data_IF_990879438345
#
_entry.id   IF_990879438345
#
_cell.length_a   1.000
_cell.length_b   1.000
_cell.length_c   1.000
_cell.angle_alpha   90.00
_cell.angle_beta   90.00
_cell.angle_gamma   90.00
#
_symmetry.space_group_name_H-M   'P 1'
#
loop_
_entity.id
_entity.type
_entity.pdbx_description
1 polymer ?
#
# COMPACT_ATOMS: atom_id res chain seq x y z
N UNK A 1 15.77 17.33 -13.12
CA UNK A 1 14.89 15.97 -13.42
C UNK A 1 14.45 15.48 -12.62
N UNK A 2 13.23 14.78 -12.58
CA UNK A 2 12.38 14.03 -12.01
C UNK A 2 12.84 13.10 -11.57
N UNK A 3 12.98 12.96 -10.17
CA UNK A 3 13.56 11.45 -9.72
C UNK A 3 12.46 10.44 -9.30
N UNK A 4 12.63 9.20 -10.09
CA UNK A 4 11.40 7.87 -9.68
C UNK A 4 12.31 7.67 -8.97
N UNK A 5 11.04 7.06 -7.26
CA UNK A 5 11.41 6.58 -6.77
C UNK A 5 10.40 5.29 -6.80
N UNK A 6 11.30 4.33 -6.68
CA UNK A 6 10.14 2.97 -6.28
C UNK A 6 10.71 2.72 -5.00
N UNK A 7 9.84 2.74 -3.98
CA UNK A 7 9.87 2.74 -2.38
C UNK A 7 8.46 1.99 -1.96
N UNK A 8 8.52 1.33 -1.05
CA UNK A 8 7.61 1.11 -0.41
C UNK A 8 7.76 1.53 1.62
N UNK A 9 6.28 2.50 1.71
CA UNK A 9 6.25 2.81 2.98
C UNK A 9 6.18 1.55 4.19
N UNK A 10 6.76 1.13 4.89
CA UNK A 10 6.73 0.11 5.64
C UNK A 10 7.20 -0.16 6.93
N UNK A 11 6.68 -1.04 7.65
CA UNK A 11 7.34 -0.78 9.40
C UNK A 11 9.05 -0.85 9.75
N UNK A 12 9.64 -0.87 8.98
CA UNK A 12 11.08 -1.04 9.21
C UNK A 12 11.81 -0.29 7.78
N UNK A 13 13.04 0.02 8.17
CA UNK A 13 14.03 0.47 7.31
C UNK A 13 14.60 -0.68 6.60
N UNK A 14 14.49 -1.06 4.94
CA UNK A 14 15.65 -2.18 4.59
C UNK A 14 15.03 -2.28 3.42
N UNK A 15 14.88 -3.89 2.59
CA UNK A 15 14.31 -3.90 1.32
C UNK A 15 13.65 -5.60 1.70
N UNK A 16 12.60 -5.26 1.28
CA UNK A 16 11.38 -6.60 0.70
C UNK A 16 11.16 -6.68 -0.33
N UNK A 17 10.71 -8.15 -0.58
CA UNK A 17 10.18 -8.33 -1.85
C UNK A 17 8.34 -7.80 -1.72
N UNK A 18 8.38 -6.97 -2.97
CA UNK A 18 7.28 -6.23 -3.35
C UNK A 18 6.22 -7.16 -4.26
N UNK A 19 5.43 -7.64 -3.73
CA UNK A 19 4.38 -8.87 -4.88
C UNK A 19 3.55 -7.99 -5.31
N UNK A 20 2.96 -7.69 -7.24
CA UNK A 20 2.11 -6.59 -7.91
C UNK A 20 1.63 -8.03 -8.88
N UNK A 21 0.42 -7.67 -9.65
CA UNK A 21 0.19 -8.35 -10.29
C UNK A 21 0.55 -8.19 -12.01
N UNK A 22 0.84 -8.88 -13.38
CA UNK A 22 1.87 -8.61 -13.72
C UNK A 22 0.53 -7.71 -14.83
N UNK A 23 1.01 -6.30 -15.12
CA UNK A 23 -0.32 -5.61 -16.17
C UNK A 23 -0.75 -6.36 -16.97
N UNK A 24 -0.09 -7.08 -18.17
CA UNK A 24 -0.22 -7.28 -19.02
C UNK A 24 -1.72 -8.79 -18.82
N UNK A 25 -1.75 -9.05 -17.48
CA UNK A 25 -2.74 -9.72 -16.83
C UNK A 25 -4.15 -9.15 -16.87
N UNK A 26 -4.25 -8.08 -16.20
CA UNK A 26 -5.19 -7.17 -16.04
C UNK A 26 -6.43 -6.79 -16.99
N UNK A 27 -6.87 -6.65 -16.62
CA UNK A 27 -8.40 -5.72 -18.01
C UNK A 27 -8.29 -4.57 -17.44
N UNK A 28 -9.49 -3.32 -18.09
CA UNK A 28 -9.69 -2.08 -17.73
C UNK A 28 -10.39 -2.27 -16.57
N UNK A 29 -10.39 -1.10 -16.06
CA UNK A 29 -11.03 -0.73 -14.95
C UNK A 29 -11.56 1.05 -15.04
N UNK A 30 -12.44 1.23 -14.63
CA UNK A 30 -13.09 2.78 -14.13
C UNK A 30 -11.83 3.90 -15.20
N UNK A 31 -12.37 3.63 -16.76
CA UNK A 31 -12.02 4.19 -17.42
C UNK A 31 -10.82 3.68 -18.00
N UNK A 32 -10.04 3.35 -17.00
CA UNK A 32 -8.21 3.44 -17.83
C UNK A 32 -8.82 2.20 -18.81
N UNK A 33 -7.57 2.02 -19.12
CA UNK A 33 -7.43 1.29 -20.96
C UNK A 33 -6.74 -0.30 -20.05
N UNK A 34 -7.14 -1.26 -21.07
CA UNK A 34 -6.48 -2.36 -20.49
C UNK A 34 -5.53 -3.07 -21.06
N UNK A 35 -4.29 -3.14 -20.28
CA UNK A 35 -3.35 -3.86 -20.59
C UNK A 35 -3.18 -5.39 -21.14
N UNK A 36 -4.19 -5.86 -20.92
CA UNK A 36 -4.46 -7.57 -20.75
C UNK A 36 -4.01 -7.90 -22.37
N UNK A 37 -3.12 -9.08 -22.49
CA UNK A 37 -2.64 -9.74 -23.84
C UNK A 37 -2.78 -11.14 -24.23
N UNK A 38 -3.48 -11.72 -24.87
CA UNK A 38 -3.63 -13.29 -25.23
C UNK A 38 -2.25 -13.64 -24.87
N UNK A 39 -1.26 -12.95 -25.21
CA UNK A 39 -0.07 -13.94 -25.40
C UNK A 39 0.40 -14.33 -23.75
N UNK A 40 0.06 -13.03 -23.37
CA UNK A 40 0.75 -13.25 -21.67
C UNK A 40 -0.60 -14.15 -20.80
N UNK A 41 -1.76 -14.27 -21.32
CA UNK A 41 -2.60 -14.89 -20.48
C UNK A 41 -2.60 -16.45 -21.09
N UNK A 42 -2.00 -16.90 -22.14
CA UNK A 42 -1.53 -17.82 -22.41
C UNK A 42 -0.33 -18.64 -21.92
N UNK A 43 0.32 -17.97 -21.53
CA UNK A 43 1.76 -18.37 -20.69
C UNK A 43 1.90 -18.50 -19.13
N UNK A 44 0.22 -17.73 -18.48
CA UNK A 44 -0.06 -18.43 -17.45
C UNK A 44 -1.46 -19.15 -17.17
N UNK A 45 -1.87 -19.63 -18.33
CA UNK A 45 -2.73 -20.57 -18.58
C UNK A 45 -4.21 -20.01 -17.73
N UNK A 46 -4.20 -18.79 -18.22
CA UNK A 46 -5.23 -18.01 -17.66
C UNK A 46 -6.59 -17.84 -18.69
N UNK A 47 -7.61 -18.25 -18.86
CA UNK A 47 -9.05 -18.16 -19.87
C UNK A 47 -9.47 -16.45 -20.09
N UNK A 48 -8.82 -15.78 -19.38
CA UNK A 48 -9.63 -14.43 -19.52
C UNK A 48 -8.89 -14.05 -18.90
N UNK A 49 -8.69 -12.03 -19.05
CA UNK A 49 -7.96 -10.88 -18.65
C UNK A 49 -8.75 -11.31 -16.99
N UNK A 50 -7.78 -10.90 -15.57
CA UNK A 50 -7.96 -10.35 -14.32
C UNK A 50 -8.94 -9.33 -14.03
N UNK A 51 -9.68 -9.16 -13.17
CA UNK A 51 -10.27 -7.85 -12.86
C UNK A 51 -9.74 -6.94 -12.72
N UNK A 52 -10.11 -6.04 -13.23
CA UNK A 52 -9.16 -4.41 -13.39
C UNK A 52 -9.36 -3.80 -12.18
N UNK A 53 -9.36 -3.99 -11.15
CA UNK A 53 -9.18 -3.55 -10.02
C UNK A 53 -8.07 -4.32 -9.17
N UNK A 54 -7.45 -5.74 -9.38
CA UNK A 54 -6.56 -6.03 -9.52
C UNK A 54 -5.19 -5.47 -9.54
N UNK A 55 -5.37 -4.56 -10.17
CA UNK A 55 -4.26 -3.67 -10.55
C UNK A 55 -3.46 -2.99 -9.19
N UNK A 56 -4.82 -2.86 -8.68
CA UNK A 56 -4.34 -1.73 -7.23
C UNK A 56 -3.69 -2.62 -6.24
N UNK A 57 -4.42 -3.98 -6.40
CA UNK A 57 -3.35 -4.83 -4.99
C UNK A 57 -1.95 -5.16 -5.52
N UNK A 58 -0.98 -4.69 -4.19
CA UNK A 58 0.06 -5.25 -3.96
C UNK A 58 0.42 -5.43 -2.77
N UNK A 59 1.31 -6.27 -2.17
CA UNK A 59 1.71 -6.59 -1.15
C UNK A 59 3.70 -6.90 -0.81
N UNK A 60 3.64 -5.69 0.07
CA UNK A 60 5.27 -6.52 1.13
C UNK A 60 5.42 -7.83 1.40
N UNK A 61 6.43 -8.80 1.45
CA UNK A 61 6.66 -9.58 2.26
C UNK A 61 5.77 -10.83 2.24
N UNK A 62 4.52 -10.75 2.04
CA UNK A 62 3.74 -11.46 1.57
C UNK A 62 2.56 -11.35 0.44
N UNK A 63 1.96 -12.67 -0.13
CA UNK A 63 0.81 -12.43 -0.70
C UNK A 63 -0.07 -11.25 -1.00
N UNK A 64 -0.92 -11.09 -1.64
CA UNK A 64 -1.82 -9.73 -1.76
C UNK A 64 -3.02 -10.85 -1.88
N UNK A 65 -3.25 -10.66 -0.80
CA UNK A 65 -4.62 -11.14 0.06
C UNK A 65 -5.68 -11.31 -0.95
N UNK A 66 -6.25 -10.32 -1.24
CA UNK A 66 -7.43 -10.67 -2.42
C UNK A 66 -7.38 -11.22 -3.79
N UNK A 67 -6.01 -11.24 -4.24
CA UNK A 67 -5.61 -11.80 -5.42
C UNK A 67 -5.22 -13.64 -5.37
N UNK A 68 -4.71 -13.57 -3.66
CA UNK A 68 -4.94 -15.05 -3.59
C UNK A 68 -6.07 -16.16 -3.35
N UNK A 69 -6.79 -15.11 -2.75
CA UNK A 69 -8.57 -15.21 -2.76
C UNK A 69 -9.19 -16.14 -4.02
N UNK A 70 -8.55 -15.37 -4.71
CA UNK A 70 -9.41 -15.30 -6.23
C UNK A 70 -8.93 -16.14 -6.83
N UNK A 71 -7.56 -16.46 -6.94
CA UNK A 71 -7.14 -17.54 -8.14
C UNK A 71 -6.35 -18.85 -7.60
N UNK A 72 -6.18 -18.56 -5.75
CA UNK A 72 -5.49 -19.58 -5.10
C UNK A 72 -3.78 -19.78 -5.26
N UNK A 73 -3.32 -20.36 -4.39
CA UNK A 73 -2.00 -20.21 -4.44
C UNK A 73 -0.94 -20.67 -6.18
N UNK A 74 -1.75 -21.93 -6.50
CA UNK A 74 -0.67 -22.50 -7.32
C UNK A 74 -1.19 -21.23 -8.37
N UNK A 75 -2.16 -21.01 -8.88
CA UNK A 75 -2.04 -19.58 -9.89
C UNK A 75 -1.23 -18.43 -9.37
N UNK A 76 -1.41 -18.01 -8.25
CA UNK A 76 -1.18 -16.54 -7.79
C UNK A 76 0.34 -16.79 -8.35
N UNK A 77 0.96 -17.78 -7.86
CA UNK A 77 2.61 -17.51 -8.24
C UNK A 77 3.09 -17.71 -9.94
N UNK A 78 2.14 -17.93 -11.00
CA UNK A 78 2.40 -17.17 -12.57
C UNK A 78 1.53 -16.08 -12.45
N UNK A 79 0.76 -15.08 -11.95
CA UNK A 79 0.57 -14.05 -11.87
C UNK A 79 1.19 -12.94 -11.62
N UNK A 80 2.21 -12.99 -10.36
CA UNK A 80 2.72 -11.77 -9.62
C UNK A 80 4.19 -11.64 -10.82
N UNK A 81 4.83 -10.27 -10.23
CA UNK A 81 6.00 -9.84 -10.02
C UNK A 81 6.21 -9.18 -9.33
N UNK A 82 7.86 -10.24 -9.04
CA UNK A 82 7.99 -9.61 -7.69
C UNK A 82 9.27 -9.01 -7.89
N UNK A 83 9.44 -7.63 -7.04
CA UNK A 83 10.56 -6.67 -7.23
C UNK A 83 11.30 -6.75 -6.22
N UNK A 84 12.54 -6.62 -5.66
CA UNK A 84 13.27 -6.01 -4.49
C UNK A 84 12.91 -4.67 -4.22
N UNK A 85 12.17 -3.84 -3.60
CA UNK A 85 12.15 -2.42 -3.14
C UNK A 85 12.38 -2.40 -1.98
N UNK A 86 13.47 -1.16 -1.68
CA UNK A 86 13.73 -0.61 -0.74
C UNK A 86 12.17 -0.17 -0.22
N UNK A 87 12.35 -0.50 1.55
CA UNK A 87 11.56 -0.45 2.52
C UNK A 87 11.79 1.20 3.74
N UNK A 88 10.87 2.00 3.95
CA UNK A 88 11.22 3.03 4.56
C UNK A 88 9.70 3.07 5.92
N UNK A 89 10.24 3.53 6.87
CA UNK A 89 9.08 3.99 7.65
C UNK A 89 8.98 5.29 7.40
N UNK A 90 7.94 5.92 7.73
CA UNK A 90 7.29 7.15 8.26
C UNK A 90 8.30 8.14 8.23
N UNK A 91 8.77 7.79 9.50
CA UNK A 91 9.85 9.17 10.25
C UNK A 91 10.81 9.04 8.90
N UNK A 92 11.83 7.86 8.34
CA UNK A 92 13.03 7.84 7.33
C UNK A 92 12.41 8.61 5.70
N UNK A 93 11.23 8.28 5.92
CA UNK A 93 10.57 9.19 4.35
C UNK A 93 10.52 10.43 4.68
N UNK A 94 10.00 11.17 5.60
CA UNK A 94 9.78 12.12 6.08
C UNK A 94 11.39 13.02 6.22
N UNK A 95 12.56 12.70 7.21
CA UNK A 95 13.81 12.74 7.18
C UNK A 95 14.66 13.01 5.68
N UNK A 96 14.59 11.42 4.98
CA UNK A 96 15.01 11.82 3.42
C UNK A 96 15.28 12.54 2.92
N UNK A 97 13.74 12.90 2.80
CA UNK A 97 13.24 13.53 1.53
C UNK A 97 13.00 15.17 2.24
N UNK A 98 13.54 15.86 3.44
CA UNK A 98 13.53 16.80 4.08
C UNK A 98 11.99 17.49 4.01
N UNK A 99 11.07 16.72 4.42
CA UNK A 99 9.55 16.91 4.68
C UNK A 99 9.34 17.84 5.72
N UNK A 100 9.40 19.63 5.70
CA UNK A 100 8.94 20.56 6.91
C UNK A 100 7.70 20.32 7.09
N UNK A 101 6.70 19.96 6.53
CA UNK A 101 5.52 20.40 7.13
C UNK A 101 4.72 19.33 6.17
N UNK A 102 3.79 18.28 6.73
CA UNK A 102 2.56 17.78 5.57
C UNK A 102 1.17 18.69 6.03
N UNK A 103 0.27 19.33 5.03
CA UNK A 103 -0.97 19.72 5.12
C UNK A 103 -1.76 18.32 4.85
N UNK A 104 -1.80 17.53 4.41
CA UNK A 104 -2.62 16.52 4.11
C UNK A 104 -1.58 14.95 4.09
N UNK A 105 -1.95 14.23 4.71
CA UNK A 105 -1.44 12.64 4.49
C UNK A 105 -2.90 11.88 4.41
N UNK A 106 -2.75 11.27 3.22
CA UNK A 106 -3.79 10.28 2.77
C UNK A 106 -2.97 8.91 3.37
N UNK A 107 -3.87 8.06 3.70
CA UNK A 107 -2.62 6.81 3.62
C UNK A 107 -4.10 5.69 3.26
N UNK A 108 -3.60 4.98 2.49
CA UNK A 108 -4.84 4.32 1.78
C UNK A 108 -4.03 2.82 1.17
N UNK A 109 -3.74 1.64 1.87
CA UNK A 109 -2.79 0.65 2.28
C UNK A 109 -3.24 -0.57 2.76
N UNK A 110 -4.46 -0.68 2.27
CA UNK A 110 -5.50 -1.85 2.46
C UNK A 110 -5.39 -2.69 3.38
N UNK A 111 -5.77 -2.37 4.29
CA UNK A 111 -5.24 -2.99 6.17
C UNK A 111 -4.41 -2.49 6.42
N UNK A 112 -2.87 -2.29 5.74
CA UNK A 112 -1.96 -1.84 6.60
C UNK A 112 -1.88 -0.04 7.20
N UNK A 113 -3.02 0.43 6.92
CA UNK A 113 -2.80 1.43 7.85
C UNK A 113 -2.43 2.34 8.96
N UNK A 114 -2.99 1.02 9.74
CA UNK A 114 -2.58 1.05 11.27
C UNK A 114 -1.11 1.16 11.50
N UNK A 115 -0.13 0.49 10.90
CA UNK A 115 1.30 1.13 10.94
C UNK A 115 1.56 1.78 10.39
N UNK A 116 1.15 2.39 9.42
CA UNK A 116 1.62 3.78 9.04
C UNK A 116 1.15 5.10 9.85
N UNK A 117 -0.32 4.88 10.10
CA UNK A 117 -0.59 6.12 11.62
C UNK A 117 0.03 6.34 13.30
N UNK A 118 0.31 4.23 13.41
CA UNK A 118 1.26 4.44 14.22
C UNK A 118 2.21 5.06 14.36
N UNK A 119 3.23 5.04 12.96
CA UNK A 119 4.29 5.78 12.81
C UNK A 119 4.20 6.91 13.07
N UNK A 120 3.23 7.69 12.34
CA UNK A 120 2.62 8.75 12.39
C UNK A 120 2.57 9.69 13.45
N UNK A 121 2.00 8.81 14.25
CA UNK A 121 1.51 9.75 15.32
C UNK A 121 2.68 9.49 16.84
N UNK A 122 3.65 8.09 16.83
CA UNK A 122 5.02 8.30 17.09
C UNK A 122 5.96 9.37 16.82
N UNK A 123 5.81 9.73 15.84
CA UNK A 123 6.95 10.80 15.05
C UNK A 123 6.45 12.13 14.81
N UNK A 124 5.13 12.50 15.55
CA UNK A 124 4.24 13.40 15.69
C UNK A 124 4.93 13.90 17.54
N UNK A 125 4.70 13.06 18.34
CA UNK A 125 5.35 12.84 20.03
C UNK A 125 6.33 13.22 19.57
N UNK A 126 7.35 12.66 18.84
CA UNK A 126 8.85 12.74 19.25
C UNK A 126 9.49 14.20 18.68
N UNK A 127 9.02 14.41 17.54
CA UNK A 127 9.15 15.72 16.86
C UNK A 127 8.55 16.50 16.39
N UNK A 128 7.50 16.79 17.12
CA UNK A 128 6.28 17.95 17.42
C UNK A 128 5.54 18.06 15.44
N UNK A 129 6.22 17.16 14.90
CA UNK A 129 5.86 16.89 13.09
C UNK A 129 4.46 16.50 13.06
N UNK A 130 3.69 16.77 13.16
CA UNK A 130 1.84 16.54 13.23
C UNK A 130 1.23 16.79 11.96
N UNK A 131 0.94 16.34 10.66
CA UNK A 131 -0.31 16.34 9.52
C UNK A 131 -1.01 17.43 10.02
N UNK A 132 -1.40 18.39 9.18
CA UNK A 132 -3.05 19.09 9.52
C UNK A 132 -4.29 18.31 9.55
N UNK A 133 -4.28 17.22 8.29
CA UNK A 133 -4.99 16.64 8.11
C UNK A 133 -4.60 15.04 8.00
N UNK A 134 -5.61 14.13 8.77
CA UNK A 134 -4.73 12.39 8.47
C UNK A 134 -6.36 11.99 7.60
N UNK A 135 -5.78 11.12 6.72
CA UNK A 135 -7.44 10.35 5.94
C UNK A 135 -6.75 8.58 5.82
N UNK A 136 -7.34 8.23 6.47
CA UNK A 136 -7.04 6.37 6.08
C UNK A 136 -8.09 6.00 5.94
N UNK A 137 -7.81 4.51 5.36
CA UNK A 137 -9.37 3.88 5.07
C UNK A 137 -9.80 2.89 6.71
N UNK A 138 -10.35 2.48 6.90
CA UNK A 138 -10.98 1.67 7.76
C UNK A 138 -11.95 0.31 6.98
N UNK A 139 -11.25 -0.36 6.29
CA UNK A 139 -11.98 -1.66 5.57
C UNK A 139 -11.90 -3.18 6.34
N UNK A 140 -12.74 -4.06 5.64
CA UNK A 140 -12.93 -5.52 6.15
C UNK A 140 -11.26 -6.07 5.99
N UNK A 141 -10.40 -5.48 5.72
CA UNK A 141 -9.06 -6.21 6.09
C UNK A 141 -8.22 -5.77 6.77
N UNK A 142 -8.42 -4.42 7.81
CA UNK A 142 -7.90 -3.57 8.66
C UNK A 142 -8.05 -3.98 9.69
N UNK A 143 -6.54 -4.48 10.42
CA UNK A 143 -7.18 -4.19 11.96
C UNK A 143 -7.61 -3.28 12.76
N UNK A 144 -9.23 -3.32 13.51
CA UNK A 144 -9.98 -2.22 13.61
C UNK A 144 -9.49 -1.90 14.92
N UNK A 145 -8.97 -2.70 15.79
CA UNK A 145 -8.68 -2.59 17.34
C UNK A 145 -7.46 -1.64 17.19
N UNK A 146 -6.18 -2.20 16.21
CA UNK A 146 -4.96 -1.28 16.40
C UNK A 146 -4.95 -0.11 15.81
N UNK A 147 -6.24 0.67 14.64
CA UNK A 147 -7.11 1.66 14.20
C UNK A 147 -6.89 2.40 15.26
N UNK A 148 -8.33 1.63 16.00
CA UNK A 148 -8.85 2.55 17.37
C UNK A 148 -7.84 3.39 18.02
N UNK A 149 -7.17 2.12 18.51
CA UNK A 149 -6.12 2.72 19.13
C UNK A 149 -5.11 3.90 18.82
N UNK A 150 -4.49 3.93 17.09
CA UNK A 150 -4.44 4.96 17.05
C UNK A 150 -4.99 6.28 16.82
N UNK A 151 -6.83 5.98 16.22
CA UNK A 151 -7.59 7.43 16.75
C UNK A 151 -7.35 7.24 17.99
N UNK A 152 -7.67 6.77 18.68
CA UNK A 152 -7.74 7.53 20.08
C UNK A 152 -6.18 8.68 20.36
N UNK A 153 -5.09 7.89 20.23
CA UNK A 153 -4.01 8.33 20.21
C UNK A 153 -3.69 10.01 19.38
N UNK A 154 -4.78 10.30 18.38
CA UNK A 154 -4.84 11.61 18.04
C UNK A 154 -6.13 11.84 18.27
N UNK A 155 -7.19 12.13 18.77
CA UNK A 155 -7.63 12.41 19.65
C UNK A 155 -7.16 13.24 20.55
N UNK A 156 -5.61 12.25 21.83
CA UNK A 156 -5.42 13.04 22.34
C UNK A 156 -4.48 14.04 22.38
N UNK A 157 -3.69 14.46 21.08
CA UNK A 157 -2.82 15.25 20.04
C UNK A 157 -4.15 16.30 19.47
N UNK A 158 -5.61 16.36 19.88
CA UNK A 158 -6.06 17.75 19.22
C UNK A 158 -6.89 17.06 18.10
N UNK A 159 -6.57 16.00 17.49
CA UNK A 159 -7.53 16.13 16.26
C UNK A 159 -8.68 15.58 16.43
N UNK A 160 -9.94 16.00 15.56
CA UNK A 160 -11.11 15.63 15.66
C UNK A 160 -11.37 14.47 14.58
N UNK A 161 -12.22 13.34 14.30
CA UNK A 161 -12.52 12.70 13.39
C UNK A 161 -14.07 13.65 12.80
N UNK A 162 -14.23 13.50 11.76
CA UNK A 162 -15.22 13.56 10.53
C UNK A 162 -16.16 12.78 9.86
#
# INVERSE_FOLDING_TARGET
>A
GKTLLNVAVSDHDGYEDLFVVRPELVGAHLGSGSQCRAEGLEQVGLPQCLPGWVRGTSSIKRWPEGVLQLLGEERLKSVLAVTRVPCLTYASLVTIYGIGAIDILKVDAEGFDYQILRQVVDFGKLLGMWPWQVQFEKNSISDWRALDEQVARLHLNGYSCR
#
